data_IF_669553226861
#
_entry.id   IF_669553226861
#
_cell.length_a   1.000
_cell.length_b   1.000
_cell.length_c   1.000
_cell.angle_alpha   90.00
_cell.angle_beta   90.00
_cell.angle_gamma   90.00
#
_symmetry.space_group_name_H-M   'P 1'
#
loop_
_entity.id
_entity.type
_entity.pdbx_description
1 polymer ?
#
# COMPACT_ATOMS: atom_id res chain seq x y z
N UNK A 1 21.92 24.11 3.95
CA UNK A 1 21.93 22.76 4.73
C UNK A 1 20.93 21.80 4.33
N UNK A 2 20.96 20.81 3.87
CA UNK A 2 20.61 19.53 2.91
C UNK A 2 19.87 18.81 4.47
N UNK A 3 18.78 18.76 4.66
CA UNK A 3 18.29 17.70 5.47
C UNK A 3 17.57 16.59 4.78
N UNK A 4 18.06 15.53 5.18
CA UNK A 4 17.26 14.35 3.77
C UNK A 4 16.07 14.51 5.53
N UNK A 5 15.17 14.60 5.09
CA UNK A 5 13.67 13.62 5.37
C UNK A 5 13.45 12.35 6.32
N UNK A 6 13.03 12.61 7.63
CA UNK A 6 12.97 11.09 8.39
C UNK A 6 12.51 10.00 7.90
N UNK A 7 11.05 10.22 6.81
CA UNK A 7 10.29 9.55 6.08
C UNK A 7 10.98 8.97 4.86
N UNK A 8 11.17 7.67 4.74
CA UNK A 8 11.59 7.52 2.96
C UNK A 8 10.73 6.10 2.72
N UNK A 9 9.86 6.37 1.76
CA UNK A 9 9.45 5.54 1.28
C UNK A 9 10.46 4.55 -0.03
N UNK A 10 10.03 3.42 -0.28
CA UNK A 10 10.90 3.02 -1.61
C UNK A 10 10.55 3.55 -2.50
N UNK A 11 11.92 3.70 -3.43
CA UNK A 11 11.49 4.52 -4.94
C UNK A 11 10.52 3.82 -5.64
N UNK A 12 10.20 2.60 -5.95
CA UNK A 12 10.04 1.61 -6.52
C UNK A 12 8.85 0.77 -5.50
N UNK A 13 7.59 1.53 -5.32
CA UNK A 13 6.30 0.16 -4.79
C UNK A 13 5.41 -0.57 -5.79
N UNK A 14 5.81 -1.75 -6.14
CA UNK A 14 5.17 -3.01 -6.97
C UNK A 14 3.56 -3.39 -6.63
N UNK A 15 3.68 -3.88 -7.79
CA UNK A 15 2.15 -5.04 -7.68
C UNK A 15 1.99 -6.07 -6.79
N UNK A 16 1.43 -6.75 -6.61
CA UNK A 16 1.55 -7.77 -5.88
C UNK A 16 1.39 -9.25 -6.90
N UNK A 17 1.08 -8.73 -7.78
CA UNK A 17 0.54 -9.46 -8.96
C UNK A 17 0.84 -8.85 -10.62
N UNK A 18 1.29 -9.45 -11.99
CA UNK A 18 1.33 -9.35 -12.86
C UNK A 18 0.22 -7.90 -13.44
N UNK A 19 0.18 -6.94 -13.87
CA UNK A 19 -0.55 -6.31 -14.42
C UNK A 19 -0.22 -6.08 -16.37
N UNK A 20 -1.51 -5.85 -16.67
CA UNK A 20 -1.52 -5.16 -18.03
C UNK A 20 -2.23 -3.98 -18.51
N UNK A 21 -1.76 -2.56 -18.70
CA UNK A 21 -1.87 -1.71 -19.26
C UNK A 21 -2.47 -1.71 -20.47
N UNK A 22 -3.99 -0.84 -20.29
CA UNK A 22 -4.50 -0.86 -21.74
C UNK A 22 -4.46 0.56 -22.70
N UNK A 23 -3.85 0.58 -23.46
CA UNK A 23 -4.43 1.77 -24.56
C UNK A 23 -5.20 2.34 -25.24
N UNK A 24 -6.07 2.75 -24.69
CA UNK A 24 -7.26 3.64 -25.41
C UNK A 24 -6.86 4.89 -25.61
N UNK A 25 -7.63 5.10 -27.05
CA UNK A 25 -7.82 6.05 -27.75
C UNK A 25 -8.85 6.73 -28.41
N UNK A 26 -8.92 7.65 -27.85
CA UNK A 26 -10.45 8.65 -27.94
C UNK A 26 -10.21 9.98 -28.61
N UNK A 27 -10.89 10.00 -29.99
CA UNK A 27 -11.06 10.55 -30.59
C UNK A 27 -11.56 12.18 -29.79
N UNK A 28 -10.73 13.57 -30.22
CA UNK A 28 -11.12 14.44 -29.75
C UNK A 28 -11.89 15.60 -30.73
N UNK A 29 -13.07 15.61 -30.60
CA UNK A 29 -13.83 15.78 -31.55
C UNK A 29 -13.97 17.69 -31.94
N UNK A 30 -12.85 18.22 -30.96
CA UNK A 30 -12.15 19.65 -30.93
C UNK A 30 -10.96 19.83 -31.93
N UNK A 31 -10.88 20.70 -33.36
CA UNK A 31 -10.30 21.17 -34.05
C UNK A 31 -9.52 21.81 -33.28
N UNK A 32 -7.85 22.08 -33.04
CA UNK A 32 -7.23 23.01 -32.02
C UNK A 32 -7.27 24.41 -32.58
N UNK A 33 -7.42 24.79 -34.04
CA UNK A 33 -7.48 25.67 -35.03
C UNK A 33 -9.00 25.83 -35.80
N UNK A 34 -9.35 27.35 -36.05
CA UNK A 34 -9.97 27.66 -36.80
C UNK A 34 -10.16 27.20 -38.55
N UNK A 35 -10.31 25.92 -39.08
CA UNK A 35 -10.24 25.87 -40.05
C UNK A 35 -9.40 24.55 -40.41
N UNK A 36 -9.01 23.75 -39.07
CA UNK A 36 -8.43 22.25 -39.23
C UNK A 36 -9.07 21.30 -39.50
N UNK A 37 -9.44 20.37 -40.61
CA UNK A 37 -10.23 19.20 -40.61
C UNK A 37 -9.65 18.07 -40.29
N UNK A 38 -8.77 18.02 -39.46
CA UNK A 38 -7.89 17.23 -38.88
C UNK A 38 -8.35 16.82 -37.36
N UNK A 39 -8.88 15.85 -37.01
CA UNK A 39 -9.37 15.55 -36.12
C UNK A 39 -8.25 14.78 -34.90
N UNK A 40 -8.21 15.62 -33.48
CA UNK A 40 -6.72 15.58 -32.66
C UNK A 40 -7.26 14.12 -32.04
N UNK A 41 -5.95 13.31 -31.65
CA UNK A 41 -6.76 11.96 -31.00
C UNK A 41 -5.77 12.19 -29.25
N UNK A 42 -6.72 11.97 -28.31
CA UNK A 42 -6.12 11.76 -27.16
C UNK A 42 -6.32 10.16 -26.62
N UNK A 43 -5.01 9.77 -25.70
CA UNK A 43 -4.09 9.04 -25.65
C UNK A 43 -4.18 8.43 -24.69
N UNK A 44 -4.67 7.28 -23.78
CA UNK A 44 -4.42 7.12 -22.50
C UNK A 44 -4.07 5.72 -22.29
N UNK A 45 -3.17 5.22 -21.31
CA UNK A 45 -2.86 4.34 -20.82
C UNK A 45 -4.05 4.04 -19.68
N UNK A 46 -4.68 3.17 -19.77
CA UNK A 46 -5.63 2.63 -18.41
C UNK A 46 -4.99 1.56 -17.75
N UNK A 47 -5.04 1.43 -16.17
CA UNK A 47 -4.53 -0.04 -15.44
C UNK A 47 -5.84 -0.57 -15.05
N UNK A 48 -6.19 -1.48 -15.40
CA UNK A 48 -7.76 -1.75 -14.87
C UNK A 48 -7.59 -2.20 -13.42
N UNK A 49 -6.66 -2.66 -12.68
CA UNK A 49 -6.66 -3.13 -11.52
C UNK A 49 -5.16 -3.25 -11.35
N UNK A 50 -4.77 -2.90 -9.97
CA UNK A 50 -3.68 -2.82 -9.30
C UNK A 50 -3.77 -3.25 -7.87
N UNK A 51 -3.73 -4.05 -7.52
CA UNK A 51 -2.80 -3.96 -5.64
C UNK A 51 -1.38 -4.03 -5.81
N UNK A 52 -1.15 -2.62 -5.35
CA UNK A 52 0.09 -2.23 -4.61
C UNK A 52 0.81 -2.38 -3.29
N UNK A 53 1.80 -2.57 -2.99
CA UNK A 53 2.45 -2.79 -1.62
C UNK A 53 3.26 -1.65 -1.94
N UNK A 54 2.85 -0.40 -0.96
CA UNK A 54 3.37 0.34 -0.66
C UNK A 54 4.40 -0.02 0.98
N UNK A 55 6.10 0.55 0.90
CA UNK A 55 6.77 0.63 1.78
C UNK A 55 7.48 1.76 2.31
N UNK A 56 7.62 1.99 3.74
CA UNK A 56 8.10 3.34 3.95
C UNK A 56 8.90 2.56 5.49
N UNK A 57 9.98 3.56 5.34
CA UNK A 57 10.91 3.40 6.95
C UNK A 57 10.72 4.97 7.60
N UNK A 58 10.81 4.93 8.45
CA UNK A 58 10.84 6.04 9.52
C UNK A 58 11.96 5.69 10.26
N UNK A 59 13.10 6.94 9.47
CA UNK A 59 14.40 6.59 10.72
C UNK A 59 14.37 7.24 11.90
N UNK A 60 14.88 6.68 12.63
CA UNK A 60 15.15 7.40 14.10
C UNK A 60 16.17 8.13 14.20
N UNK A 61 17.48 8.42 13.37
CA UNK A 61 18.52 9.08 13.52
C UNK A 61 18.49 10.53 12.93
N UNK A 62 17.64 10.11 11.56
CA UNK A 62 16.90 11.23 10.77
C UNK A 62 16.03 12.24 11.56
N UNK A 63 15.41 11.40 12.86
CA UNK A 63 14.65 12.32 13.23
C UNK A 63 14.48 13.03 14.50
N UNK A 64 15.74 12.31 14.82
CA UNK A 64 16.49 13.48 16.55
C UNK A 64 17.02 14.66 15.84
N UNK A 65 17.58 14.81 14.06
CA UNK A 65 17.96 16.02 13.72
C UNK A 65 16.95 16.64 12.97
N UNK A 66 15.72 16.27 12.68
CA UNK A 66 14.84 17.32 12.15
C UNK A 66 13.40 17.52 13.51
N UNK A 67 13.68 17.17 14.27
CA UNK A 67 12.59 17.02 15.78
C UNK A 67 11.51 15.89 14.95
N UNK A 68 11.22 15.20 14.31
CA UNK A 68 10.10 14.66 14.22
C UNK A 68 9.44 13.61 15.28
N UNK A 69 8.31 14.15 15.56
CA UNK A 69 7.38 13.49 16.96
C UNK A 69 6.16 12.42 16.32
N UNK A 70 6.02 12.01 17.61
CA UNK A 70 5.30 10.63 16.92
C UNK A 70 3.56 11.13 17.03
N UNK A 71 3.15 12.36 16.88
CA UNK A 71 2.05 13.31 16.57
C UNK A 71 2.07 13.29 14.88
N UNK A 72 3.70 13.70 14.39
CA UNK A 72 3.89 14.06 12.40
C UNK A 72 3.81 12.45 12.19
N UNK A 73 4.00 11.53 12.97
CA UNK A 73 3.94 10.08 12.38
C UNK A 73 1.91 9.67 12.32
N UNK A 74 0.96 10.32 13.04
CA UNK A 74 0.06 10.04 12.79
C UNK A 74 -0.45 10.65 12.23
N UNK A 75 -0.08 11.77 11.98
CA UNK A 75 -0.44 13.13 10.73
C UNK A 75 -0.49 12.13 9.83
N UNK A 76 0.90 11.71 9.05
CA UNK A 76 1.47 10.71 8.47
C UNK A 76 0.60 9.50 7.47
N UNK A 77 0.21 8.81 8.80
CA UNK A 77 -0.43 7.65 8.27
C UNK A 77 -1.90 8.19 7.96
N UNK A 78 -2.45 9.01 8.57
CA UNK A 78 -3.94 9.77 8.55
C UNK A 78 -3.77 10.14 6.88
N UNK A 79 -2.56 10.53 6.82
CA UNK A 79 -2.76 11.15 5.24
C UNK A 79 -2.33 10.01 4.26
N UNK A 80 -1.78 8.89 4.44
CA UNK A 80 -1.76 8.01 3.47
C UNK A 80 -2.90 7.01 3.45
N UNK A 81 -3.63 6.87 4.50
CA UNK A 81 -5.11 6.37 4.40
C UNK A 81 -6.10 7.17 3.61
N UNK A 82 -6.29 8.05 4.26
CA UNK A 82 -7.58 9.14 3.69
C UNK A 82 -7.15 9.90 2.29
N UNK A 83 -5.91 10.35 2.41
CA UNK A 83 -5.36 11.07 1.38
C UNK A 83 -5.28 10.15 0.26
N UNK A 84 -5.25 9.02 0.10
CA UNK A 84 -5.39 8.15 -0.78
C UNK A 84 -7.27 7.65 -1.18
N UNK A 85 -7.87 7.42 0.19
CA UNK A 85 -9.20 7.56 -0.54
C UNK A 85 -10.00 8.74 -0.96
N UNK A 86 -9.79 9.71 -0.64
CA UNK A 86 -9.76 11.17 -1.18
C UNK A 86 -9.71 11.53 -2.82
N UNK A 87 -8.35 10.76 -3.43
CA UNK A 87 -8.26 11.58 -4.74
C UNK A 87 -9.54 11.45 -5.69
N UNK A 88 -10.03 12.36 -6.05
CA UNK A 88 -11.08 12.65 -7.07
C UNK A 88 -10.57 13.71 -8.40
N UNK A 89 -9.49 13.19 -8.80
CA UNK A 89 -8.46 13.08 -10.22
C UNK A 89 -9.20 11.85 -10.83
N UNK A 90 -9.62 12.29 -12.57
CA UNK A 90 -9.98 11.41 -13.34
C UNK A 90 -8.54 10.51 -13.69
N UNK A 91 -7.03 10.57 -13.16
CA UNK A 91 -6.27 9.67 -13.43
C UNK A 91 -6.45 8.38 -11.92
N UNK A 92 -7.22 8.98 -10.96
CA UNK A 92 -6.58 8.39 -9.27
C UNK A 92 -7.64 8.35 -9.04
N UNK A 93 -9.24 8.81 -9.32
CA UNK A 93 -10.66 8.06 -8.82
C UNK A 93 -10.74 6.72 -8.92
N UNK A 94 -10.82 6.17 -7.72
CA UNK A 94 -11.19 4.49 -7.41
C UNK A 94 -9.23 3.93 -6.67
N UNK A 95 -9.21 4.55 -6.58
CA UNK A 95 -7.60 3.88 -5.72
C UNK A 95 -8.45 4.07 -4.31
N UNK A 96 -7.76 3.02 -3.56
CA UNK A 96 -8.63 2.68 -2.34
C UNK A 96 -7.61 2.19 -1.57
N UNK A 97 -7.10 2.64 -0.26
CA UNK A 97 -6.17 2.18 1.19
C UNK A 97 -7.20 0.47 1.56
N UNK A 98 -6.37 -0.44 1.58
CA UNK A 98 -6.97 -1.75 1.46
C UNK A 98 -6.07 -2.33 3.19
N UNK A 99 -5.13 -1.86 3.40
CA UNK A 99 -4.17 -2.30 4.99
C UNK A 99 -3.17 -1.42 4.91
N UNK A 100 -2.70 -0.86 6.02
CA UNK A 100 -2.02 0.02 7.28
C UNK A 100 -1.30 -0.63 8.19
N UNK A 101 -0.54 -1.03 8.01
CA UNK A 101 0.27 -1.53 8.93
C UNK A 101 1.83 -0.93 9.18
N UNK A 102 1.96 -0.62 10.54
CA UNK A 102 2.91 0.39 10.91
C UNK A 102 4.06 -0.66 12.10
N UNK A 103 4.95 -0.90 12.09
CA UNK A 103 5.56 -1.46 13.08
C UNK A 103 6.64 -0.95 13.75
N UNK A 104 6.67 -0.59 15.05
CA UNK A 104 7.73 -0.18 15.87
C UNK A 104 8.30 -0.96 16.09
N UNK A 105 9.81 -0.73 16.43
CA UNK A 105 10.76 -1.68 16.71
C UNK A 105 11.77 -0.70 17.46
N UNK A 106 12.25 -1.69 18.61
CA UNK A 106 12.99 -1.35 19.57
C UNK A 106 14.77 -0.77 18.42
N UNK A 107 15.64 0.90 19.25
CA UNK A 107 16.44 1.65 18.41
C UNK A 107 17.43 0.68 17.69
N UNK A 108 17.26 1.40 16.13
CA UNK A 108 18.68 0.24 15.66
C UNK A 108 18.44 -1.46 15.16
N UNK A 109 17.01 -1.70 15.18
CA UNK A 109 16.31 -2.99 15.06
C UNK A 109 15.31 -2.78 13.53
N UNK A 110 15.25 -3.31 12.79
CA UNK A 110 14.03 -3.75 11.81
C UNK A 110 14.19 -4.85 10.49
N UNK A 111 12.62 -5.19 10.53
CA UNK A 111 12.88 -6.16 9.83
C UNK A 111 12.46 -5.73 8.49
N UNK A 112 13.53 -6.23 7.56
CA UNK A 112 13.58 -5.59 5.97
C UNK A 112 12.47 -5.93 4.92
N UNK A 113 12.08 -5.58 4.28
CA UNK A 113 11.63 -6.49 2.71
C UNK A 113 10.48 -6.77 2.91
N UNK A 114 9.70 -6.10 3.73
CA UNK A 114 7.93 -6.64 4.44
C UNK A 114 6.90 -6.67 2.97
N UNK A 115 7.61 -5.77 2.14
CA UNK A 115 6.37 -6.35 0.82
C UNK A 115 6.53 -7.79 0.07
N UNK A 116 7.90 -8.24 -0.16
CA UNK A 116 8.53 -9.44 -0.39
C UNK A 116 7.80 -11.05 0.58
N UNK A 117 7.19 -10.51 1.99
CA UNK A 117 6.26 -11.11 2.60
C UNK A 117 4.89 -11.30 2.59
N UNK A 118 4.26 -10.51 1.53
CA UNK A 118 3.07 -10.32 1.44
C UNK A 118 2.43 -11.00 -0.33
N UNK A 119 2.15 -12.23 -0.17
CA UNK A 119 1.67 -12.42 -1.52
C UNK A 119 0.31 -12.42 -2.05
N UNK A 120 -0.12 -12.07 -2.95
CA UNK A 120 -1.59 -12.23 -3.93
C UNK A 120 -1.57 -13.86 -4.13
N UNK A 121 -3.11 -14.18 -3.80
CA UNK A 121 -2.97 -15.52 -4.00
C UNK A 121 -4.48 -15.71 -5.05
N UNK A 122 -5.30 -16.06 -5.95
CA UNK A 122 -6.28 -15.63 -7.03
C UNK A 122 -5.90 -17.26 -7.59
N UNK A 123 -7.22 -17.78 -8.19
CA UNK A 123 -7.64 -18.55 -9.48
C UNK A 123 -7.31 -18.23 -10.92
N UNK A 124 -7.97 -16.62 -10.72
CA UNK A 124 -7.49 -16.58 -12.28
C UNK A 124 -6.53 -15.88 -12.41
N UNK A 125 -5.97 -15.45 -14.04
CA UNK A 125 -4.48 -15.35 -14.23
C UNK A 125 -4.55 -13.48 -13.76
N UNK A 126 -3.43 -13.56 -13.33
CA UNK A 126 -2.93 -11.90 -12.61
C UNK A 126 -3.56 -10.41 -13.62
N UNK A 127 -3.78 -10.81 -14.61
CA UNK A 127 -4.14 -9.19 -15.69
C UNK A 127 -5.50 -9.48 -15.64
N UNK A 128 -6.23 -10.46 -15.35
CA UNK A 128 -8.09 -10.91 -15.31
C UNK A 128 -8.42 -10.60 -13.65
N UNK A 129 -7.78 -9.90 -12.70
CA UNK A 129 -7.94 -9.42 -11.72
C UNK A 129 -8.31 -8.02 -11.49
N UNK A 130 -9.64 -7.84 -11.29
CA UNK A 130 -10.54 -6.63 -11.49
C UNK A 130 -10.60 -6.30 -9.75
N UNK A 131 -11.04 -6.77 -9.23
CA UNK A 131 -11.51 -6.32 -7.64
C UNK A 131 -10.69 -6.93 -6.75
N UNK A 132 -11.06 -6.32 -5.47
CA UNK A 132 -10.58 -7.29 -4.06
C UNK A 132 -11.23 -8.46 -3.89
N UNK A 133 -12.26 -8.73 -4.61
CA UNK A 133 -13.05 -9.87 -4.24
C UNK A 133 -12.26 -11.12 -5.17
N UNK A 134 -11.47 -10.47 -5.99
CA UNK A 134 -10.53 -11.96 -6.95
C UNK A 134 -9.63 -12.48 -6.93
N UNK A 135 -9.12 -11.81 -5.70
CA UNK A 135 -7.71 -12.76 -4.94
C UNK A 135 -7.96 -12.52 -3.18
N UNK A 136 -7.18 -13.20 -2.68
CA UNK A 136 -6.56 -13.16 -1.52
C UNK A 136 -5.52 -12.46 -1.45
N UNK A 137 -4.80 -12.34 -0.15
CA UNK A 137 -3.69 -11.99 0.44
C UNK A 137 -3.10 -12.85 1.57
N UNK A 138 -2.02 -13.54 1.07
CA UNK A 138 -1.38 -14.74 2.32
C UNK A 138 0.22 -13.84 2.93
N UNK A 139 -0.49 -13.75 3.78
CA UNK A 139 0.66 -12.59 5.02
C UNK A 139 1.35 -13.84 6.24
N UNK A 140 1.41 -15.30 5.35
CA UNK A 140 2.36 -16.32 6.33
C UNK A 140 3.41 -15.65 6.64
N UNK A 141 4.32 -15.09 5.53
CA UNK A 141 5.66 -15.36 5.98
C UNK A 141 6.31 -14.26 6.33
N UNK A 142 5.08 -12.82 6.43
CA UNK A 142 4.98 -11.90 7.40
C UNK A 142 4.63 -11.98 8.72
N UNK A 143 3.81 -12.86 9.01
CA UNK A 143 3.41 -12.97 10.75
C UNK A 143 4.43 -14.05 11.11
N UNK A 144 5.12 -14.64 10.29
CA UNK A 144 6.49 -15.61 10.98
C UNK A 144 7.10 -14.80 11.06
N UNK A 145 7.83 -13.69 9.97
CA UNK A 145 9.25 -12.57 10.39
C UNK A 145 8.35 -12.14 11.17
N UNK A 146 7.32 -11.12 11.33
CA UNK A 146 6.97 -10.55 13.36
C UNK A 146 7.19 -11.26 14.30
N UNK A 147 6.72 -12.58 14.35
CA UNK A 147 6.90 -13.24 15.35
C UNK A 147 8.13 -13.27 16.13
N UNK A 148 8.89 -13.75 14.87
CA UNK A 148 10.35 -14.33 14.96
C UNK A 148 11.13 -12.92 15.69
N UNK A 149 10.35 -11.92 15.34
CA UNK A 149 11.47 -10.36 15.95
C UNK A 149 10.70 -10.51 17.30
N UNK A 150 9.41 -10.48 17.87
CA UNK A 150 8.50 -10.19 18.96
C UNK A 150 9.03 -9.21 19.93
N UNK A 151 10.30 -9.76 20.35
CA UNK A 151 11.13 -9.30 20.86
C UNK A 151 11.58 -7.93 21.58
N UNK A 152 12.20 -7.92 20.13
CA UNK A 152 12.21 -6.39 19.51
C UNK A 152 11.40 -5.44 18.84
N UNK A 153 10.09 -5.29 18.88
CA UNK A 153 8.91 -5.38 18.27
C UNK A 153 8.49 -4.47 19.56
N UNK A 154 8.16 -3.27 19.60
CA UNK A 154 7.86 -1.92 20.66
C UNK A 154 5.95 -2.01 20.42
N UNK A 155 5.93 -2.07 19.25
CA UNK A 155 4.17 -2.01 18.78
C UNK A 155 3.78 -2.18 17.24
N UNK A 156 2.68 -3.21 17.04
CA UNK A 156 2.08 -3.16 15.91
C UNK A 156 0.91 -2.63 15.56
N UNK A 157 0.82 -1.44 14.67
CA UNK A 157 -0.77 -0.77 14.65
C UNK A 157 -1.33 -1.02 12.97
N UNK A 158 -1.99 -1.25 13.23
CA UNK A 158 -2.95 -1.66 11.98
C UNK A 158 -4.16 -1.27 11.66
N UNK A 159 -4.72 -0.87 10.15
CA UNK A 159 -5.91 -0.57 9.81
C UNK A 159 -6.19 -0.87 8.66
N UNK A 160 -7.27 -1.96 8.69
CA UNK A 160 -8.09 -2.94 7.63
C UNK A 160 -8.92 -2.54 6.74
N UNK A 161 -9.32 -2.52 5.41
CA UNK A 161 -10.67 -2.30 4.70
C UNK A 161 -11.16 -3.75 4.88
N UNK A 162 -12.04 -3.86 5.17
CA UNK A 162 -13.26 -5.34 5.15
C UNK A 162 -13.53 -5.97 4.16
N UNK A 163 -13.05 -5.21 3.29
CA UNK A 163 -13.17 -5.85 1.87
C UNK A 163 -11.91 -7.06 0.92
N UNK A 164 -10.44 -6.30 2.12
CA UNK A 164 -9.75 -7.24 1.63
C UNK A 164 -9.64 -8.31 2.56
N UNK A 165 -9.30 -9.42 2.11
CA UNK A 165 -9.42 -10.44 2.68
C UNK A 165 -8.04 -11.32 2.80
N UNK A 166 -7.59 -11.64 4.04
CA UNK A 166 -6.18 -11.84 4.21
C UNK A 166 -6.16 -13.71 4.66
N UNK A 167 -5.56 -14.16 4.44
CA UNK A 167 -4.78 -15.91 4.90
C UNK A 167 -3.53 -15.75 5.75
N UNK A 168 -3.38 -16.94 6.98
CA UNK A 168 -2.34 -17.16 7.14
C UNK A 168 -2.11 -18.66 7.40
N UNK A 169 -0.83 -19.47 6.88
CA UNK A 169 -1.29 -20.74 7.39
C UNK A 169 -2.52 -21.47 6.91
N UNK A 170 -3.14 -21.26 5.63
CA UNK A 170 -4.35 -22.14 5.26
C UNK A 170 -5.72 -21.17 6.39
N UNK A 171 -5.42 -20.42 7.47
CA UNK A 171 -6.70 -19.71 8.09
C UNK A 171 -7.11 -18.62 6.95
N UNK A 172 -8.13 -18.25 7.38
CA UNK A 172 -8.66 -16.87 6.84
C UNK A 172 -9.34 -15.91 7.54
N UNK A 173 -8.59 -14.45 7.91
CA UNK A 173 -9.27 -13.60 8.66
C UNK A 173 -8.97 -12.53 8.36
N UNK A 174 -9.25 -11.47 9.18
CA UNK A 174 -8.35 -10.16 9.27
C UNK A 174 -6.64 -9.64 10.15
N UNK A 175 -6.06 -8.96 9.64
CA UNK A 175 -4.56 -9.42 10.15
C UNK A 175 -4.95 -9.26 12.15
N UNK A 176 -5.83 -8.17 12.52
CA UNK A 176 -5.43 -8.97 13.85
C UNK A 176 -6.22 -9.85 14.56
N UNK A 177 -7.33 -10.71 13.75
CA UNK A 177 -7.52 -11.65 14.15
C UNK A 177 -6.46 -12.96 13.78
N UNK A 178 -5.40 -13.03 12.54
CA UNK A 178 -4.56 -13.64 12.34
C UNK A 178 -3.51 -13.81 12.95
N UNK A 179 -3.23 -12.48 13.32
CA UNK A 179 -1.83 -12.26 14.28
C UNK A 179 -2.06 -12.83 15.80
N UNK A 180 -3.56 -12.73 16.23
CA UNK A 180 -3.74 -13.41 17.38
C UNK A 180 -3.36 -14.58 17.46
N UNK A 181 -3.88 -15.60 16.99
CA UNK A 181 -3.36 -16.84 16.71
C UNK A 181 -1.76 -16.87 16.68
N UNK A 182 -0.97 -15.94 16.70
CA UNK A 182 0.53 -16.03 16.70
C UNK A 182 0.97 -15.59 17.32
N UNK A 183 0.01 -14.62 18.59
CA UNK A 183 0.75 -14.50 19.90
C UNK A 183 1.39 -12.71 19.32
N UNK A 184 0.52 -12.55 18.75
CA UNK A 184 1.43 -10.97 18.24
C UNK A 184 0.55 -10.06 19.00
N UNK A 185 0.66 -9.41 19.55
CA UNK A 185 -0.02 -8.18 20.42
C UNK A 185 -0.30 -6.72 19.04
N UNK A 186 -1.53 -6.40 18.68
CA UNK A 186 -2.03 -5.81 17.77
C UNK A 186 -2.18 -4.75 18.66
N UNK A 187 -2.10 -2.90 18.16
CA UNK A 187 -2.86 -2.17 18.45
C UNK A 187 -3.65 -1.90 17.08
N UNK A 188 -4.76 -1.34 17.67
CA UNK A 188 -6.20 -1.23 16.15
C UNK A 188 -5.66 0.76 16.10
N UNK A 189 -5.19 1.13 14.94
CA UNK A 189 -5.08 2.53 14.50
C UNK A 189 -6.40 3.23 14.63
N UNK A 190 -6.44 3.94 15.29
CA UNK A 190 -7.82 4.89 15.12
C UNK A 190 -7.37 6.06 14.31
N UNK A 191 -7.85 6.55 13.20
CA UNK A 191 -7.31 7.53 12.10
C UNK A 191 -8.46 8.29 12.27
#
# INVERSE_FOLDING_TARGET
MKLTGPVQFSAFNRSLHAVNPIFIQQTAAFASQKGATQKSFAERWILPYALIAGYGVVNEVAAKTTGLTDEDVKLLLEGLWRGTNNLNTHSKMGHQSLLLLRISYQPGIRIGALPERVHLVSDKQDTAIRSSQDYRVDITPLLGAIKAAHEKIVGVDVLQDNRLVLTADGQRGSFAELAQLVNIPINSLEL
#
